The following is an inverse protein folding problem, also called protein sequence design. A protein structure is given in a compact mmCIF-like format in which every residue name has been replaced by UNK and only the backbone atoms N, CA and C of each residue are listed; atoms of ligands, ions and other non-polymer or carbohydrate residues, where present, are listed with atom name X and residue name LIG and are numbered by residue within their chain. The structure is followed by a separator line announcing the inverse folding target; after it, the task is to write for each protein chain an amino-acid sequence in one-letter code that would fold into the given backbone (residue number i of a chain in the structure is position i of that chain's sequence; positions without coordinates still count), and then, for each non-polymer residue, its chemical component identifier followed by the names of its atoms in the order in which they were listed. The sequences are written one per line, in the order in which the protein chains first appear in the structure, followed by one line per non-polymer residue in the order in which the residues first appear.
data_IF_055886431648
#
_entry.id   IF_055886431648
#
_cell.length_a   1.000
_cell.length_b   1.000
_cell.length_c   1.000
_cell.angle_alpha   90.00
_cell.angle_beta   90.00
_cell.angle_gamma   90.00
#
_symmetry.space_group_name_H-M   'P 1'
#
loop_
_entity.id
_entity.type
_entity.pdbx_description
1 polymer ?
#
# COMPACT_ATOMS: atom_id res chain seq x y z
N UNK A 1 14.74 -14.14 -13.64
CA UNK A 1 13.36 -13.82 -13.11
C UNK A 1 12.34 -13.25 -14.13
N UNK A 2 11.11 -13.76 -14.23
CA UNK A 2 10.55 -12.69 -15.54
C UNK A 2 9.95 -11.32 -14.36
N UNK A 3 10.14 -10.36 -15.45
CA UNK A 3 10.57 -8.85 -15.10
C UNK A 3 8.81 -8.72 -14.03
N UNK A 4 9.26 -8.15 -13.54
CA UNK A 4 7.88 -7.79 -12.04
C UNK A 4 6.59 -7.69 -13.46
N UNK A 5 6.64 -6.57 -14.26
CA UNK A 5 5.77 -6.28 -15.56
C UNK A 5 5.00 -7.75 -15.89
N UNK A 6 5.89 -8.62 -16.29
CA UNK A 6 5.10 -10.29 -17.08
C UNK A 6 4.64 -10.83 -15.84
N UNK A 7 4.78 -10.33 -14.74
CA UNK A 7 3.87 -11.20 -13.39
C UNK A 7 2.37 -10.81 -13.14
N UNK A 8 2.39 -9.07 -13.37
CA UNK A 8 0.69 -8.64 -13.58
C UNK A 8 -0.52 -8.57 -14.48
N UNK A 9 -1.28 -9.48 -14.14
CA UNK A 9 -2.60 -9.19 -14.84
C UNK A 9 -2.71 -8.25 -15.38
N UNK A 10 -3.60 -7.79 -16.88
CA UNK A 10 -3.72 -6.58 -17.34
C UNK A 10 -4.55 -5.57 -15.95
N UNK A 11 -5.12 -5.80 -15.19
CA UNK A 11 -5.77 -5.41 -14.25
C UNK A 11 -4.66 -5.47 -13.08
N UNK A 12 -3.36 -5.37 -13.28
CA UNK A 12 -2.95 -5.64 -11.87
C UNK A 12 -1.99 -4.33 -11.97
N UNK A 13 -2.21 -4.10 -10.71
CA UNK A 13 -0.79 -2.81 -10.44
C UNK A 13 0.60 -3.42 -9.25
N UNK A 14 1.42 -2.11 -9.72
CA UNK A 14 2.61 -1.76 -8.93
C UNK A 14 2.96 -0.79 -8.27
N UNK A 15 3.11 -0.65 -6.97
CA UNK A 15 3.22 -0.21 -5.95
C UNK A 15 5.05 0.13 -5.79
N UNK A 16 5.89 0.97 -5.60
CA UNK A 16 6.94 0.82 -4.93
C UNK A 16 7.26 2.52 -4.00
N UNK A 17 7.73 1.98 -2.60
CA UNK A 17 7.97 2.88 -1.67
C UNK A 17 9.52 2.93 -1.76
N UNK A 18 9.85 4.42 -1.53
CA UNK A 18 11.05 5.08 -2.01
C UNK A 18 11.06 6.10 -1.07
N UNK A 19 12.33 6.53 -0.49
CA UNK A 19 12.87 7.97 0.16
C UNK A 19 13.44 8.92 -1.18
N UNK A 20 13.72 9.73 -0.98
CA UNK A 20 13.53 11.24 -1.41
C UNK A 20 15.03 10.63 -2.34
N UNK A 21 16.12 9.46 -1.89
CA UNK A 21 17.41 9.30 -2.43
C UNK A 21 17.22 8.44 -4.25
N UNK A 22 16.44 7.69 -3.96
CA UNK A 22 16.12 6.88 -5.14
C UNK A 22 14.95 6.68 -5.83
N UNK A 23 14.05 7.51 -5.60
CA UNK A 23 12.34 7.95 -6.07
C UNK A 23 12.19 8.68 -7.66
N UNK A 24 13.46 9.10 -7.47
CA UNK A 24 13.48 9.69 -9.38
C UNK A 24 14.40 8.49 -10.56
N UNK A 25 15.57 8.01 -9.44
CA UNK A 25 16.42 6.58 -10.19
C UNK A 25 15.00 5.83 -10.69
N UNK A 26 14.49 5.31 -9.95
CA UNK A 26 13.46 4.04 -9.92
C UNK A 26 12.05 4.74 -10.95
N UNK A 27 12.22 6.02 -10.58
CA UNK A 27 11.05 6.24 -11.72
C UNK A 27 11.37 6.49 -12.91
N UNK A 28 12.86 6.58 -13.55
CA UNK A 28 13.06 6.78 -15.03
C UNK A 28 13.14 5.27 -15.54
N UNK A 29 13.67 4.14 -14.03
CA UNK A 29 13.87 2.65 -14.81
C UNK A 29 12.69 2.56 -14.51
N UNK A 30 11.70 2.41 -13.88
CA UNK A 30 10.17 2.20 -14.10
C UNK A 30 9.78 2.50 -15.45
N UNK A 31 9.63 3.87 -16.08
CA UNK A 31 9.04 4.58 -16.98
C UNK A 31 9.54 3.76 -18.61
N UNK A 32 11.10 3.53 -18.05
CA UNK A 32 12.08 2.33 -19.41
C UNK A 32 11.46 1.19 -19.68
N UNK A 33 10.51 0.55 -18.68
CA UNK A 33 10.31 -0.96 -18.03
C UNK A 33 8.96 -1.39 -18.67
N UNK A 34 7.95 -0.09 -17.98
CA UNK A 34 6.48 -0.03 -18.40
C UNK A 34 5.98 0.38 -19.17
N UNK A 35 6.75 1.92 -19.53
CA UNK A 35 6.14 2.59 -20.63
C UNK A 35 5.59 3.78 -19.67
N UNK A 36 5.69 5.65 -19.99
CA UNK A 36 5.22 6.69 -18.88
C UNK A 36 3.79 6.30 -18.83
N UNK A 37 2.89 6.11 -20.16
CA UNK A 37 1.51 6.21 -19.91
C UNK A 37 0.87 5.16 -18.73
N UNK A 38 1.57 4.22 -18.26
CA UNK A 38 1.16 3.16 -17.06
C UNK A 38 1.63 3.66 -15.94
N UNK A 39 2.25 5.26 -15.61
CA UNK A 39 2.71 6.27 -14.31
C UNK A 39 0.99 6.03 -14.30
N UNK A 40 0.50 5.77 -13.13
CA UNK A 40 -1.13 6.05 -13.05
C UNK A 40 -0.90 7.57 -11.84
N UNK A 41 0.32 7.56 -10.82
CA UNK A 41 0.34 8.72 -9.81
C UNK A 41 2.04 8.26 -8.90
N UNK A 42 2.09 9.29 -8.10
CA UNK A 42 2.84 9.93 -7.11
C UNK A 42 1.90 9.70 -5.90
N UNK A 43 2.46 8.72 -4.86
CA UNK A 43 1.41 8.75 -3.51
C UNK A 43 2.10 9.50 -2.29
N UNK A 44 2.07 10.98 -1.76
CA UNK A 44 3.09 11.10 -0.66
C UNK A 44 2.97 10.28 0.53
N UNK A 45 3.36 9.75 1.60
CA UNK A 45 2.93 9.30 2.44
C UNK A 45 3.84 10.28 3.62
N UNK A 46 3.14 11.23 4.16
CA UNK A 46 3.66 11.64 5.43
C UNK A 46 3.24 11.17 6.36
N UNK A 47 4.48 11.92 7.64
CA UNK A 47 4.49 11.09 8.86
C UNK A 47 5.27 12.37 9.91
N UNK A 48 4.14 12.28 10.81
CA UNK A 48 4.72 13.50 11.84
C UNK A 48 5.84 13.31 12.81
N UNK A 49 6.20 11.86 12.92
CA UNK A 49 7.38 11.34 13.79
C UNK A 49 9.00 11.22 13.18
N UNK A 50 9.85 11.08 13.66
CA UNK A 50 11.50 11.17 13.25
C UNK A 50 11.79 12.23 13.43
N UNK A 51 13.21 12.76 12.98
CA UNK A 51 14.49 13.17 13.25
C UNK A 51 13.93 14.76 12.95
N UNK A 52 14.33 16.08 13.89
CA UNK A 52 14.39 17.04 13.53
C UNK A 52 15.20 17.59 13.11
N UNK A 53 15.58 18.31 11.83
CA UNK A 53 16.50 18.80 11.13
C UNK A 53 16.58 20.08 11.40
N UNK A 54 18.24 20.86 11.35
CA UNK A 54 18.69 22.08 11.98
C UNK A 54 19.28 22.98 11.06
N UNK A 55 19.33 22.72 9.68
CA UNK A 55 20.08 22.82 8.64
C UNK A 55 18.86 22.73 7.09
N UNK A 56 17.56 22.61 7.34
CA UNK A 56 16.71 22.83 6.62
C UNK A 56 15.35 22.10 6.78
N UNK A 57 14.11 21.95 6.18
CA UNK A 57 13.02 21.45 6.66
C UNK A 57 13.32 19.91 7.12
N UNK A 58 12.72 19.61 8.31
CA UNK A 58 12.00 18.02 8.67
C UNK A 58 11.95 17.36 7.52
N UNK A 59 12.36 15.89 7.19
CA UNK A 59 12.16 15.02 6.55
C UNK A 59 10.94 14.00 6.90
N UNK A 60 9.64 14.24 6.59
CA UNK A 60 8.50 13.78 7.12
C UNK A 60 7.64 13.26 6.02
N UNK A 61 8.06 12.93 4.72
CA UNK A 61 7.66 11.93 3.87
C UNK A 61 8.39 11.25 3.35
N UNK A 62 7.94 9.90 2.90
CA UNK A 62 8.45 8.86 1.74
C UNK A 62 7.17 9.17 0.30
N UNK A 63 7.86 8.53 -1.04
CA UNK A 63 6.95 8.43 -2.20
C UNK A 63 6.94 6.80 -2.33
N UNK A 64 5.37 6.97 -2.64
CA UNK A 64 4.86 5.33 -3.68
C UNK A 64 5.35 5.57 -4.62
N UNK A 65 5.40 5.42 -5.65
CA UNK A 65 5.25 5.08 -7.27
C UNK A 65 4.04 3.86 -7.29
N UNK A 66 2.66 4.52 -8.15
CA UNK A 66 2.04 3.22 -8.36
C UNK A 66 1.83 3.30 -10.48
N UNK A 67 2.54 2.44 -10.56
CA UNK A 67 2.39 2.22 -11.74
C UNK A 67 1.16 0.93 -12.23
N UNK A 68 0.30 0.98 -12.98
CA UNK A 68 -0.70 -0.12 -13.87
C UNK A 68 -0.27 -0.84 -14.75
N UNK A 69 -0.32 -1.85 -14.99
CA UNK A 69 -0.44 -2.96 -15.97
C UNK A 69 -0.45 -2.35 -17.27
N UNK A 70 -2.42 -1.83 -18.04
CA UNK A 70 -3.25 -1.60 -18.73
C UNK A 70 -3.60 -0.31 -18.75
N UNK A 71 -3.83 0.09 -19.10
CA UNK A 71 -5.96 0.87 -19.02
C UNK A 71 -6.65 0.43 -18.39
N UNK A 72 -6.88 -1.24 -18.50
CA UNK A 72 -8.06 -1.19 -17.37
C UNK A 72 -7.32 -1.61 -16.02
N UNK A 73 -7.23 -0.93 -15.27
CA UNK A 73 -6.29 -1.63 -14.09
C UNK A 73 -7.32 -1.27 -13.07
N UNK A 74 -7.47 -2.44 -12.05
CA UNK A 74 -8.55 -2.35 -11.30
C UNK A 74 -8.11 -1.17 -9.56
N UNK A 75 -9.54 -0.22 -9.56
CA UNK A 75 -9.43 0.57 -8.16
C UNK A 75 -10.50 0.57 -7.87
N UNK A 76 -10.46 -0.13 -6.55
CA UNK A 76 -11.63 0.05 -5.57
C UNK A 76 -12.08 1.28 -4.83
N UNK A 77 -12.24 2.08 -5.39
CA UNK A 77 -12.54 3.67 -4.93
C UNK A 77 -13.28 3.44 -3.35
N UNK A 78 -14.15 2.65 -3.26
CA UNK A 78 -15.20 2.93 -2.13
C UNK A 78 -14.35 1.99 -0.68
N UNK A 79 -13.40 1.36 -0.93
CA UNK A 79 -13.07 0.14 0.03
C UNK A 79 -11.35 0.84 0.59
N UNK A 80 -11.37 2.10 0.17
CA UNK A 80 -10.32 3.20 0.80
C UNK A 80 -10.99 4.29 1.27
N UNK A 81 -12.34 4.76 0.83
CA UNK A 81 -12.57 5.91 1.67
C UNK A 81 -12.30 6.20 2.48
N UNK A 82 -11.98 7.51 3.04
CA UNK A 82 -12.33 8.20 4.20
C UNK A 82 -12.97 9.43 4.62
N UNK A 83 -13.15 9.34 5.88
CA UNK A 83 -14.14 10.64 6.54
C UNK A 83 -13.79 11.83 5.52
N UNK A 84 -15.33 12.54 4.92
CA UNK A 84 -14.47 14.38 4.85
C UNK A 84 -14.33 14.93 6.16
N UNK A 85 -12.53 15.58 6.20
CA UNK A 85 -12.98 16.99 7.40
C UNK A 85 -13.90 17.85 7.14
N UNK A 86 -14.02 18.26 8.64
CA UNK A 86 -14.84 19.44 8.38
C UNK A 86 -14.12 20.76 7.93
N UNK A 87 -15.28 21.89 7.94
CA UNK A 87 -14.73 22.81 7.37
C UNK A 87 -14.26 23.58 6.05
N UNK A 88 -14.67 22.56 4.73
CA UNK A 88 -15.04 23.01 3.54
C UNK A 88 -16.02 23.94 3.23
N UNK A 89 -15.45 25.22 2.48
CA UNK A 89 -16.37 26.36 1.81
C UNK A 89 -17.33 25.86 1.17
N UNK A 90 -17.66 24.49 1.19
CA UNK A 90 -19.27 23.89 0.28
C UNK A 90 -20.59 24.28 1.42
N UNK A 91 -21.30 24.24 0.90
CA UNK A 91 -22.99 24.75 1.29
C UNK A 91 -23.10 23.32 1.58
N UNK A 92 -23.68 22.90 2.29
CA UNK A 92 -23.60 21.31 3.22
C UNK A 92 -25.54 21.73 3.56
N UNK A 93 -26.63 20.78 2.89
CA UNK A 93 -27.60 20.54 3.11
C UNK A 93 -28.15 19.39 3.22
N UNK A 94 -29.17 18.92 4.51
CA UNK A 94 -29.22 17.80 4.64
C UNK A 94 -28.14 16.09 4.29
N UNK A 95 -27.12 16.92 4.65
CA UNK A 95 -26.15 16.05 5.26
C UNK A 95 -25.56 15.74 3.66
N UNK A 96 -26.22 16.22 2.62
CA UNK A 96 -24.84 16.42 1.20
C UNK A 96 -24.15 18.03 1.03
N UNK A 97 -23.02 17.80 0.87
CA UNK A 97 -22.23 18.86 -0.25
C UNK A 97 -22.47 19.00 -0.89
N UNK A 98 -22.48 20.42 -1.87
CA UNK A 98 -23.32 20.57 -3.06
C UNK A 98 -21.71 22.20 -3.21
N UNK A 99 -21.08 21.53 -4.53
CA UNK A 99 -20.63 22.77 -5.41
C UNK A 99 -21.10 22.43 -6.69
N UNK A 100 -21.46 24.03 -7.32
CA UNK A 100 -22.10 24.62 -8.53
C UNK A 100 -20.94 24.92 -9.48
N UNK A 101 -20.53 24.73 -10.36
CA UNK A 101 -19.58 24.67 -11.23
C UNK A 101 -19.73 26.15 -11.97
N UNK A 102 -19.69 27.46 -11.84
CA UNK A 102 -19.73 28.69 -12.01
C UNK A 102 -19.61 28.77 -13.29
N UNK A 103 -18.72 28.21 -14.11
CA UNK A 103 -18.75 27.86 -15.70
C UNK A 103 -19.53 27.06 -16.27
N UNK A 104 -19.58 26.41 -15.87
CA UNK A 104 -20.56 24.88 -16.45
C UNK A 104 -21.75 24.71 -16.14
N UNK A 105 -22.38 25.81 -14.83
CA UNK A 105 -23.36 25.20 -14.17
C UNK A 105 -23.99 23.48 -13.64
N UNK A 106 -22.88 23.06 -13.66
CA UNK A 106 -22.72 21.73 -13.25
C UNK A 106 -22.82 21.77 -11.16
N UNK A 107 -24.18 20.79 -10.96
CA UNK A 107 -24.21 20.77 -9.48
C UNK A 107 -23.40 19.69 -9.07
N UNK A 108 -22.68 19.42 -8.31
CA UNK A 108 -22.11 18.19 -8.09
C UNK A 108 -22.58 18.00 -6.24
N UNK A 109 -22.78 16.64 -6.07
CA UNK A 109 -23.69 16.70 -5.04
C UNK A 109 -22.65 15.07 -4.12
N UNK A 110 -22.49 15.48 -2.50
CA UNK A 110 -21.60 14.36 -2.42
C UNK A 110 -21.79 14.40 -1.02
N UNK A 111 -22.66 13.26 -0.64
CA UNK A 111 -23.03 12.85 0.61
C UNK A 111 -21.49 12.56 1.62
N UNK A 112 -22.21 13.20 2.87
CA UNK A 112 -21.07 13.58 4.00
C UNK A 112 -20.60 12.34 3.95
N UNK A 113 -21.66 11.27 4.72
CA UNK A 113 -21.66 9.74 5.20
C UNK A 113 -20.96 9.21 4.15
N UNK A 114 -20.94 8.98 2.72
CA UNK A 114 -19.97 8.54 1.98
C UNK A 114 -18.58 8.60 2.35
N UNK A 115 -18.26 9.80 3.18
CA UNK A 115 -16.69 10.25 2.47
C UNK A 115 -16.38 9.93 1.13
N UNK A 116 -15.36 10.59 0.95
CA UNK A 116 -13.82 10.23 -0.04
C UNK A 116 -12.93 9.52 -0.50
N UNK A 117 -12.61 9.55 -1.37
CA UNK A 117 -11.43 8.95 -1.76
C UNK A 117 -10.01 9.59 -1.05
N UNK A 118 -9.66 9.45 -0.25
CA UNK A 118 -8.28 10.31 0.17
C UNK A 118 -7.46 10.84 -0.89
N UNK A 119 -6.83 11.92 -0.84
CA UNK A 119 -5.93 12.40 -1.80
C UNK A 119 -4.12 11.39 -1.99
N UNK A 120 -3.65 11.70 -2.66
CA UNK A 120 -2.35 11.08 -3.26
C UNK A 120 -1.21 11.65 -2.03
N UNK A 121 -1.63 12.57 -1.19
CA UNK A 121 -1.06 12.92 0.11
C UNK A 121 -1.43 12.47 1.40
N UNK A 122 -0.94 11.19 1.64
CA UNK A 122 -1.22 10.78 2.75
C UNK A 122 -0.75 11.26 4.22
N UNK A 123 -1.63 11.54 5.02
CA UNK A 123 -1.39 12.37 6.40
C UNK A 123 -2.06 11.52 7.75
N UNK A 124 -2.78 10.53 7.14
CA UNK A 124 -3.36 9.75 8.49
C UNK A 124 -3.19 8.59 8.72
N UNK A 125 -1.74 8.14 8.28
CA UNK A 125 -1.00 6.83 8.61
C UNK A 125 0.70 6.86 8.98
N UNK A 126 0.55 7.13 10.40
CA UNK A 126 1.90 7.38 10.99
C UNK A 126 2.69 5.92 10.52
N UNK A 127 4.19 6.46 10.85
CA UNK A 127 5.30 5.06 10.82
C UNK A 127 5.18 4.43 12.18
N UNK A 128 5.83 3.20 12.52
CA UNK A 128 5.52 2.58 13.45
C UNK A 128 6.59 2.84 14.68
N UNK A 129 6.02 3.16 15.79
CA UNK A 129 6.85 3.25 16.85
C UNK A 129 7.26 1.75 17.50
N UNK A 130 7.61 1.42 18.56
CA UNK A 130 8.54 0.46 19.14
C UNK A 130 7.42 -0.37 19.97
N UNK A 131 6.36 0.04 20.65
CA UNK A 131 5.34 -0.33 21.27
C UNK A 131 3.65 -0.84 20.70
N UNK A 132 4.52 -0.58 19.33
CA UNK A 132 3.05 -0.75 18.23
C UNK A 132 2.85 -2.55 18.44
N UNK A 133 2.12 -2.79 18.34
CA UNK A 133 1.41 -4.40 18.27
C UNK A 133 1.88 -5.19 17.35
N UNK A 134 1.81 -4.51 16.30
CA UNK A 134 2.24 -5.27 15.12
C UNK A 134 3.53 -5.31 14.80
N UNK A 135 4.47 -4.50 15.41
CA UNK A 135 6.26 -4.36 15.46
C UNK A 135 6.46 -5.98 15.97
N UNK A 136 7.45 -6.79 14.47
CA UNK A 136 8.18 -7.81 14.83
C UNK A 136 9.36 -7.98 14.97
N UNK A 137 10.29 -6.32 15.18
CA UNK A 137 11.52 -6.45 16.05
C UNK A 137 12.23 -6.03 14.29
N UNK A 138 11.74 -6.28 13.17
CA UNK A 138 12.41 -5.57 11.65
C UNK A 138 12.29 -4.57 11.72
N UNK A 139 13.97 -3.48 11.62
CA UNK A 139 14.23 -2.25 11.41
C UNK A 139 13.09 -1.60 10.91
N UNK A 140 12.68 -2.08 9.10
CA UNK A 140 12.33 -1.24 8.07
C UNK A 140 10.64 -1.65 7.69
N UNK A 141 10.22 -2.28 9.14
CA UNK A 141 9.21 -2.43 8.73
C UNK A 141 7.79 -1.54 8.96
N UNK A 142 7.05 -1.84 7.50
CA UNK A 142 6.53 -0.84 7.20
C UNK A 142 4.65 -1.15 8.00
N UNK A 143 3.85 -0.14 8.27
CA UNK A 143 2.43 -0.24 9.32
C UNK A 143 1.13 -1.21 8.37
N UNK A 144 0.76 -2.15 8.79
CA UNK A 144 0.06 -2.53 8.66
C UNK A 144 -1.20 -1.90 7.71
N UNK A 145 -1.98 -0.52 8.13
CA UNK A 145 -2.50 0.31 7.78
C UNK A 145 -2.09 1.12 6.55
N UNK A 146 -1.00 1.08 6.14
CA UNK A 146 -0.16 1.70 5.03
C UNK A 146 -0.53 0.44 3.63
N UNK A 147 -0.16 -0.72 3.92
CA UNK A 147 -0.55 -1.57 3.40
C UNK A 147 -1.26 -2.17 2.67
N UNK A 148 -2.44 -2.05 3.80
CA UNK A 148 -4.01 -2.32 3.93
C UNK A 148 -4.65 -1.20 2.70
N UNK A 149 -4.47 -0.09 3.10
CA UNK A 149 -4.84 0.88 2.19
C UNK A 149 -4.21 1.08 0.76
N UNK A 150 -3.29 0.20 0.51
CA UNK A 150 -2.41 0.16 -1.44
C UNK A 150 -3.36 -1.36 -2.12
N UNK A 151 -3.57 -2.59 -0.92
CA UNK A 151 -3.99 -3.45 -1.21
C UNK A 151 -5.70 -3.40 -1.57
N UNK A 152 -5.93 -3.06 -0.25
CA UNK A 152 -7.84 -2.18 -0.77
C UNK A 152 -7.83 -1.60 -2.26
N UNK A 153 -7.22 -0.71 -2.22
CA UNK A 153 -7.47 -0.02 -3.42
C UNK A 153 -7.35 -0.93 -4.80
N UNK A 154 -6.67 -1.73 -5.22
CA UNK A 154 -6.40 -2.32 -6.42
C UNK A 154 -6.75 -4.20 -6.11
N UNK A 155 -6.81 -4.99 -5.00
CA UNK A 155 -7.16 -6.04 -5.20
C UNK A 155 -8.77 -6.43 -4.36
N UNK A 156 -9.04 -7.58 -5.00
CA UNK A 156 -10.63 -8.21 -4.16
C UNK A 156 -9.92 -9.15 -3.01
N UNK A 157 -11.20 -9.78 -2.87
CA UNK A 157 -10.60 -11.14 -2.01
C UNK A 157 -10.40 -12.56 -3.03
N UNK A 158 -9.30 -12.81 -2.93
CA UNK A 158 -9.12 -14.21 -3.69
C UNK A 158 -7.91 -13.65 -5.10
N UNK A 159 -7.60 -12.39 -5.32
CA UNK A 159 -6.50 -11.55 -5.55
C UNK A 159 -5.13 -12.17 -5.02
N UNK A 160 -4.13 -12.50 -5.92
CA UNK A 160 -2.55 -12.41 -5.70
C UNK A 160 -1.91 -11.42 -5.25
N UNK A 161 -0.98 -11.23 -4.31
CA UNK A 161 -0.07 -10.10 -3.97
C UNK A 161 1.55 -10.79 -4.33
N UNK A 162 2.26 -10.08 -4.85
CA UNK A 162 3.79 -10.53 -4.81
C UNK A 162 4.52 -9.08 -3.96
N UNK A 163 4.88 -10.02 -3.05
CA UNK A 163 6.28 -9.12 -2.58
C UNK A 163 7.68 -9.33 -2.79
N UNK A 164 8.43 -8.97 -3.55
CA UNK A 164 9.97 -8.82 -3.86
C UNK A 164 10.96 -8.89 -2.82
N UNK A 165 10.57 -7.73 -1.63
CA UNK A 165 11.21 -7.13 -0.22
C UNK A 165 10.95 -7.55 0.56
N UNK A 166 10.10 -8.40 0.64
CA UNK A 166 9.37 -8.86 2.08
C UNK A 166 9.30 -8.03 3.69
N UNK A 167 10.63 -8.40 3.82
CA UNK A 167 11.10 -7.87 5.25
C UNK A 167 10.93 -8.08 5.94
N UNK A 168 10.00 -7.65 7.05
CA UNK A 168 8.62 -8.38 8.47
C UNK A 168 7.85 -8.95 7.90
N UNK A 169 7.27 -9.10 6.55
CA UNK A 169 6.28 -10.16 5.93
C UNK A 169 5.15 -8.98 6.09
N UNK A 170 4.96 -7.70 6.09
CA UNK A 170 4.13 -6.99 6.00
C UNK A 170 2.85 -7.24 4.69
N UNK A 171 3.01 -6.94 3.76
CA UNK A 171 2.53 -7.39 3.02
C UNK A 171 1.35 -8.31 2.73
N UNK A 172 2.62 -9.66 3.11
CA UNK A 172 1.91 -11.00 3.00
C UNK A 172 1.15 -10.84 4.02
N UNK A 173 1.31 -10.42 5.87
CA UNK A 173 0.20 -10.78 6.79
C UNK A 173 -1.36 -9.85 6.60
N UNK A 174 -0.92 -8.73 5.87
CA UNK A 174 -2.23 -7.77 5.65
C UNK A 174 -3.03 -8.80 4.33
N UNK A 175 -2.18 -9.46 3.18
CA UNK A 175 -2.90 -10.03 2.08
C UNK A 175 -3.39 -11.36 2.84
N UNK A 176 -2.97 -11.89 3.80
CA UNK A 176 -3.70 -13.23 4.48
C UNK A 176 -4.30 -12.66 5.01
N UNK A 177 -4.93 -11.72 6.11
CA UNK A 177 -5.62 -11.15 6.91
C UNK A 177 -7.08 -10.85 6.20
N UNK A 178 -6.97 -10.06 4.60
CA UNK A 178 -7.92 -9.83 3.75
C UNK A 178 -8.43 -11.00 2.62
N UNK A 179 -7.85 -12.12 3.29
CA UNK A 179 -8.36 -13.17 2.35
C UNK A 179 -8.02 -13.48 0.82
N UNK A 180 -6.67 -12.64 0.58
CA UNK A 180 -5.68 -12.76 -0.65
C UNK A 180 -3.93 -13.29 -0.67
N UNK A 181 -4.62 -14.21 -2.21
CA UNK A 181 -2.94 -15.07 -1.85
C UNK A 181 -1.65 -14.35 -1.93
N UNK A 182 -1.00 -14.73 -1.25
CA UNK A 182 0.39 -13.97 -1.84
C UNK A 182 1.66 -15.06 -2.03
N UNK A 183 2.62 -14.33 -2.61
CA UNK A 183 4.12 -14.69 -2.93
C UNK A 183 4.88 -13.74 -2.05
N UNK A 184 6.04 -13.71 -1.43
CA UNK A 184 6.85 -13.23 -0.39
C UNK A 184 8.36 -13.96 -0.17
N UNK A 185 8.98 -12.61 -1.15
CA UNK A 185 10.49 -13.06 -1.20
C UNK A 185 11.41 -11.88 -0.60
N UNK A 186 12.26 -12.65 0.06
CA UNK A 186 13.44 -11.79 0.39
C UNK A 186 14.52 -12.17 0.31
N UNK A 187 16.06 -11.62 0.34
CA UNK A 187 17.59 -12.55 -0.04
C UNK A 187 17.68 -12.55 1.53
N UNK A 188 17.61 -12.09 2.31
CA UNK A 188 17.97 -12.21 3.62
C UNK A 188 17.30 -13.59 4.88
N UNK A 189 17.66 -14.52 5.01
CA UNK A 189 17.19 -15.36 5.74
C UNK A 189 16.37 -15.34 7.23
N UNK A 190 16.94 -14.23 7.40
CA UNK A 190 16.42 -13.70 8.67
C UNK A 190 15.05 -12.69 8.69
N UNK A 191 15.16 -12.27 7.57
CA UNK A 191 13.63 -11.51 6.96
C UNK A 191 12.88 -12.89 6.83
N UNK A 192 12.56 -14.05 6.13
CA UNK A 192 11.71 -15.08 5.76
C UNK A 192 11.67 -15.86 7.21
N UNK A 193 12.19 -15.75 8.57
CA UNK A 193 12.54 -16.19 9.49
C UNK A 193 10.80 -15.36 10.48
N UNK A 194 11.28 -14.24 10.48
CA UNK A 194 10.37 -13.47 11.16
C UNK A 194 8.96 -13.04 10.24
N UNK A 195 8.74 -13.43 8.81
CA UNK A 195 7.62 -13.29 8.17
C UNK A 195 7.21 -14.61 8.35
N UNK A 196 7.78 -16.09 8.28
CA UNK A 196 6.89 -17.29 8.51
C UNK A 196 6.86 -16.92 10.19
N UNK A 197 7.38 -16.41 11.23
CA UNK A 197 7.13 -16.72 12.39
C UNK A 197 5.06 -16.05 12.75
N UNK A 198 5.33 -14.63 11.89
CA UNK A 198 4.28 -13.86 11.76
C UNK A 198 3.26 -14.22 11.04
N UNK A 199 3.17 -15.07 10.22
CA UNK A 199 2.06 -15.26 8.95
C UNK A 199 1.18 -16.91 9.60
N UNK A 200 2.33 -17.76 10.39
CA UNK A 200 2.16 -18.84 11.16
C UNK A 200 0.81 -18.39 12.57
N UNK A 201 1.57 -17.55 13.44
CA UNK A 201 1.20 -16.55 14.58
C UNK A 201 -1.00 -16.26 14.06
N UNK A 202 -0.30 -15.34 12.68
CA UNK A 202 -1.74 -15.21 12.49
C UNK A 202 -2.39 -16.36 12.02
N UNK A 203 -1.86 -17.13 11.41
CA UNK A 203 -2.89 -17.93 10.90
C UNK A 203 -3.84 -18.79 11.77
N UNK A 204 -2.68 -19.35 13.09
CA UNK A 204 -3.47 -19.60 14.25
C UNK A 204 -4.75 -19.35 14.54
N UNK A 205 -4.88 -17.59 14.40
CA UNK A 205 -5.76 -16.82 15.41
C UNK A 205 -6.70 -16.50 14.29
N UNK A 206 -6.78 -16.53 12.92
CA UNK A 206 -7.40 -16.91 11.77
C UNK A 206 -8.37 -18.36 11.71
N UNK A 207 -7.64 -19.08 12.25
CA UNK A 207 -8.22 -20.72 12.22
C UNK A 207 -9.44 -21.28 13.31
N UNK A 208 -8.52 -19.99 14.44
CA UNK A 208 -9.59 -20.07 15.68
C UNK A 208 -11.20 -19.21 15.53
N UNK A 209 -10.59 -18.37 14.92
CA UNK A 209 -11.89 -16.85 14.25
C UNK A 209 -12.21 -17.81 12.97
N UNK A 210 -12.45 -19.34 12.68
CA UNK A 210 -13.27 -19.86 11.73
C UNK A 210 -12.81 -19.60 10.16
N UNK A 211 -11.70 -18.85 10.15
CA UNK A 211 -11.50 -18.28 8.21
C UNK A 211 -9.68 -18.54 8.27
N UNK A 212 -9.72 -20.26 8.45
CA UNK A 212 -8.17 -21.23 8.46
C UNK A 212 -7.75 -20.74 7.10
N UNK A 213 -6.74 -19.89 6.83
CA UNK A 213 -5.47 -19.75 5.70
C UNK A 213 -5.06 -21.01 5.40
N UNK A 214 -4.75 -20.96 3.88
CA UNK A 214 -4.20 -21.74 3.35
C UNK A 214 -2.90 -21.63 3.77
N UNK A 215 -1.99 -23.34 3.99
CA UNK A 215 -1.11 -23.92 4.45
C UNK A 215 0.15 -22.82 3.78
N UNK A 216 1.37 -22.06 4.99
CA UNK A 216 2.10 -21.60 4.13
C UNK A 216 3.63 -22.39 3.99
N UNK A 217 3.57 -22.26 2.33
CA UNK A 217 4.93 -23.23 1.98
C UNK A 217 6.22 -22.11 1.51
N UNK A 218 6.73 -22.21 2.82
CA UNK A 218 8.63 -22.15 1.92
C UNK A 218 9.28 -22.86 1.75
N UNK A 219 9.75 -22.13 0.46
CA UNK A 219 11.05 -22.54 -0.65
C UNK A 219 12.09 -21.96 -0.09
N UNK A 220 13.30 -22.59 0.17
CA UNK A 220 14.47 -21.71 0.60
C UNK A 220 15.52 -22.18 -0.72
N UNK A 221 15.91 -21.44 -1.23
CA UNK A 221 17.03 -21.57 -2.30
C UNK A 221 18.26 -22.04 -1.99
N UNK A 222 18.52 -23.95 -2.07
CA UNK A 222 19.47 -24.17 -2.54
C UNK A 222 21.34 -23.00 -2.35
N UNK A 223 21.77 -23.00 -1.41
CA UNK A 223 22.98 -22.22 -1.86
C UNK A 223 24.16 -23.05 -3.03
N UNK A 224 23.74 -22.37 -4.17
CA UNK A 224 24.46 -22.95 -5.28
C UNK A 224 26.27 -22.45 -4.36
N UNK A 225 26.96 -23.60 -3.66
CA UNK A 225 28.44 -23.49 -3.44
C UNK A 225 28.89 -23.43 -4.93
N UNK A 226 29.29 -22.30 -5.54
CA UNK A 226 30.64 -21.64 -5.95
C UNK A 226 31.59 -22.18 -5.53
#
# INVERSE_FOLDING_TARGET
MPTSRRALRATGSLFVHLDYRSVHYVKVALDRLFGRDHFVNEIVWCYAVGGKSRRGFGRKHDTILWYARSADWAFYADAVRVPRRGGSHMRVVGGVQEKTDRRTGRVYRYPIAAGKVPEDWWTDVETLNHSDRERTGWPSQKPERLVERLLRAVTAEGDRVADWFAGSGTTAAVAQRLGRGFVAVDREPAAIDVAVARLTRQGRRLAAEGAPPPPIRVARGHKHRR
#
